data_IF_535830020207
#
_entry.id   IF_535830020207
#
_cell.length_a   1.000
_cell.length_b   1.000
_cell.length_c   1.000
_cell.angle_alpha   90.00
_cell.angle_beta   90.00
_cell.angle_gamma   90.00
#
_symmetry.space_group_name_H-M   'P 1'
#
loop_
_entity.id
_entity.type
_entity.pdbx_description
1 polymer ?
#
# COMPACT_ATOMS: atom_id res chain seq x y z
N UNK A 1 -9.48 1.09 2.38
CA UNK A 1 -9.52 1.16 3.96
C UNK A 1 -8.81 -0.20 4.18
N UNK A 2 -7.82 -0.01 5.35
CA UNK A 2 -7.50 -1.29 6.04
C UNK A 2 -8.33 -1.26 7.29
N UNK A 3 -8.22 -2.65 7.16
CA UNK A 3 -9.12 -3.20 8.44
C UNK A 3 -8.43 -4.54 9.47
N UNK A 4 -8.24 -4.24 10.93
CA UNK A 4 -7.70 -5.17 11.79
C UNK A 4 -6.23 -5.01 11.21
N UNK A 5 -5.74 -4.22 11.30
CA UNK A 5 -3.87 -4.19 10.87
C UNK A 5 -3.33 -3.94 9.38
N UNK A 6 -4.50 -3.91 8.90
CA UNK A 6 -4.43 -4.12 7.22
C UNK A 6 -4.34 -2.91 6.79
N UNK A 7 -3.40 -2.23 5.71
CA UNK A 7 -3.03 -1.39 5.02
C UNK A 7 -4.00 -0.75 4.05
N UNK A 8 -4.21 0.86 4.24
CA UNK A 8 -5.43 0.86 3.13
C UNK A 8 -5.14 0.92 2.09
N UNK A 9 -6.06 1.06 0.58
CA UNK A 9 -5.19 0.94 -0.42
C UNK A 9 -4.88 2.35 -1.14
N UNK A 10 -4.09 2.53 -2.04
CA UNK A 10 -3.26 3.63 -2.52
C UNK A 10 -4.70 3.92 -3.40
N UNK A 11 -4.48 5.64 -3.19
CA UNK A 11 -5.77 6.12 -4.20
C UNK A 11 -5.30 6.93 -5.62
N UNK A 12 -6.34 6.69 -5.93
CA UNK A 12 -6.19 7.04 -7.07
C UNK A 12 -5.58 8.14 -7.60
N UNK A 13 -4.56 8.11 -8.86
CA UNK A 13 -3.65 8.97 -9.48
C UNK A 13 -3.39 9.18 -11.17
N UNK A 14 -3.58 10.15 -11.26
CA UNK A 14 -3.97 10.57 -13.26
C UNK A 14 -2.34 11.14 -13.10
N UNK A 15 -1.40 10.81 -13.63
CA UNK A 15 -0.59 11.62 -14.03
C UNK A 15 -0.02 11.83 -15.81
N UNK A 16 0.14 13.24 -16.49
CA UNK A 16 0.40 13.16 -17.97
C UNK A 16 1.93 13.30 -17.38
N UNK A 17 2.28 12.77 -18.87
CA UNK A 17 3.66 12.76 -19.58
C UNK A 17 4.81 11.82 -18.61
N UNK A 18 4.45 10.77 -17.45
CA UNK A 18 5.10 10.01 -16.35
C UNK A 18 6.62 9.66 -17.23
N UNK A 19 7.53 10.78 -16.31
CA UNK A 19 8.82 10.22 -16.94
C UNK A 19 9.06 10.95 -18.05
N UNK A 20 8.80 12.06 -18.19
CA UNK A 20 9.31 13.46 -18.96
C UNK A 20 9.40 14.69 -18.56
N UNK A 21 9.51 15.75 -19.67
CA UNK A 21 9.80 16.92 -18.56
C UNK A 21 8.64 17.71 -18.06
N UNK A 22 7.81 17.49 -18.84
CA UNK A 22 6.28 18.44 -18.67
C UNK A 22 5.74 16.90 -17.96
N UNK A 23 6.32 16.39 -16.76
CA UNK A 23 5.15 15.41 -15.88
C UNK A 23 4.47 16.42 -14.91
N UNK A 24 3.22 16.00 -14.90
CA UNK A 24 2.33 16.49 -13.41
C UNK A 24 1.35 15.60 -13.50
N UNK A 25 1.15 16.26 -11.81
CA UNK A 25 -0.47 15.35 -11.55
C UNK A 25 -1.57 16.18 -11.82
N UNK A 26 -2.60 15.13 -12.61
CA UNK A 26 -3.96 16.07 -12.74
C UNK A 26 -4.87 15.60 -11.30
N UNK A 27 -5.80 16.75 -11.04
CA UNK A 27 -6.83 16.54 -9.99
C UNK A 27 -7.80 15.42 -10.05
N UNK A 28 -7.98 14.88 -8.96
CA UNK A 28 -9.06 13.20 -9.86
C UNK A 28 -10.62 13.99 -10.06
N UNK A 29 -11.43 15.40 -10.16
CA UNK A 29 -12.03 16.17 -10.15
C UNK A 29 -11.49 16.91 -11.08
N UNK A 30 -10.26 17.47 -12.26
CA UNK A 30 -9.87 17.95 -13.13
C UNK A 30 -10.88 17.86 -14.14
N UNK A 31 -11.11 18.88 -15.17
CA UNK A 31 -11.84 19.29 -16.16
C UNK A 31 -10.89 20.24 -17.75
N UNK A 32 -10.90 19.75 -18.56
CA UNK A 32 -10.46 20.20 -19.52
C UNK A 32 -9.01 20.27 -19.33
N UNK A 33 -8.46 18.90 -19.70
CA UNK A 33 -6.86 19.00 -19.19
C UNK A 33 -6.84 19.31 -20.55
N UNK A 34 -5.25 20.03 -21.07
CA UNK A 34 -5.45 20.18 -22.83
C UNK A 34 -4.07 19.21 -22.77
N UNK A 35 -4.66 17.87 -23.56
CA UNK A 35 -3.38 17.46 -23.72
C UNK A 35 -3.37 16.84 -26.02
N UNK A 36 -2.09 16.87 -26.15
CA UNK A 36 -2.02 16.88 -27.59
C UNK A 36 -1.32 15.28 -28.09
N UNK A 37 -1.65 15.45 -29.52
CA UNK A 37 -1.18 14.12 -29.81
C UNK A 37 0.18 13.61 -29.46
N UNK A 38 0.58 12.60 -28.96
CA UNK A 38 1.31 11.90 -28.16
C UNK A 38 1.64 11.82 -26.92
N UNK A 39 0.63 12.70 -26.37
CA UNK A 39 0.58 12.94 -24.97
C UNK A 39 0.41 11.20 -24.02
N UNK A 40 0.98 11.03 -23.06
CA UNK A 40 0.86 9.78 -22.16
C UNK A 40 0.15 9.99 -21.19
N UNK A 41 -0.64 9.58 -21.03
CA UNK A 41 -1.76 9.72 -19.57
C UNK A 41 -1.57 8.21 -18.72
N UNK A 42 -1.21 8.57 -17.47
CA UNK A 42 -0.92 7.45 -16.47
C UNK A 42 -2.35 7.09 -15.39
N UNK A 43 -3.21 6.10 -15.71
CA UNK A 43 -3.86 6.38 -14.72
C UNK A 43 -4.08 4.71 -13.78
N UNK A 44 -3.90 5.41 -12.61
CA UNK A 44 -3.31 4.44 -11.18
C UNK A 44 -4.97 4.48 -10.95
N UNK A 45 -5.78 3.49 -10.89
CA UNK A 45 -6.67 3.02 -9.99
C UNK A 45 -6.58 2.65 -8.99
N UNK A 46 -7.46 3.26 -7.76
CA UNK A 46 -7.21 2.33 -6.21
C UNK A 46 -7.31 0.76 -5.97
N UNK A 47 -6.43 0.82 -4.97
CA UNK A 47 -6.08 -0.59 -4.21
C UNK A 47 -7.49 -0.50 -4.08
N UNK A 48 -7.30 -2.46 -3.70
CA UNK A 48 -8.08 -2.21 -2.51
C UNK A 48 -7.36 -2.39 -0.85
N UNK A 49 -8.21 -2.25 0.14
CA UNK A 49 -7.46 -2.32 1.85
C UNK A 49 -7.43 -3.56 2.06
N UNK A 50 -6.13 -3.69 2.51
CA UNK A 50 -6.15 -5.07 3.28
C UNK A 50 -6.32 -5.66 4.81
N UNK A 51 -6.70 -6.50 4.89
CA UNK A 51 -7.24 -7.10 6.12
C UNK A 51 -6.38 -8.03 6.35
N UNK A 52 -6.42 -7.78 8.24
CA UNK A 52 -5.36 -8.29 9.22
C UNK A 52 -4.14 -7.95 8.96
N UNK A 53 -3.30 -8.09 10.16
CA UNK A 53 -1.98 -7.99 10.10
C UNK A 53 -1.35 -8.56 8.75
N UNK A 54 -0.52 -7.25 7.90
CA UNK A 54 0.48 -8.17 6.83
C UNK A 54 1.76 -9.21 7.38
N UNK A 55 1.98 -9.00 8.66
CA UNK A 55 2.81 -9.73 9.33
C UNK A 55 2.74 -11.38 9.81
N UNK A 56 1.33 -11.48 9.40
CA UNK A 56 0.85 -12.80 9.65
C UNK A 56 0.69 -13.28 8.84
N UNK A 57 1.05 -12.48 7.25
CA UNK A 57 0.31 -13.33 5.92
C UNK A 57 1.44 -14.85 5.79
N UNK A 58 0.99 -15.70 5.43
CA UNK A 58 1.46 -17.16 5.16
C UNK A 58 2.31 -16.84 4.00
N UNK A 59 4.01 -17.14 4.72
CA UNK A 59 5.02 -16.96 3.41
C UNK A 59 5.41 -17.41 1.85
N UNK A 60 4.27 -18.56 1.56
CA UNK A 60 4.24 -19.32 0.49
C UNK A 60 3.08 -18.69 0.08
N UNK A 61 1.38 -17.99 0.37
CA UNK A 61 0.80 -17.21 -0.18
C UNK A 61 1.38 -15.29 -0.79
N UNK A 62 2.76 -15.00 -0.18
CA UNK A 62 3.75 -13.83 -0.48
C UNK A 62 4.86 -14.37 -1.73
N UNK A 63 4.84 -15.42 -1.58
CA UNK A 63 5.83 -16.11 -3.02
C UNK A 63 5.17 -16.34 -3.93
N UNK A 64 3.66 -16.62 -3.94
CA UNK A 64 2.81 -17.40 -4.98
C UNK A 64 2.38 -15.63 -5.32
N UNK A 65 2.36 -14.43 -4.79
CA UNK A 65 2.14 -13.16 -5.20
C UNK A 65 3.34 -12.56 -5.79
N UNK A 66 4.34 -12.94 -5.50
CA UNK A 66 5.68 -12.73 -6.43
C UNK A 66 5.94 -13.31 -7.50
N UNK A 67 5.41 -14.32 -7.52
CA UNK A 67 5.45 -15.33 -8.86
C UNK A 67 4.26 -15.18 -9.82
N UNK A 68 3.30 -14.13 -9.29
CA UNK A 68 2.02 -13.53 -9.97
C UNK A 68 2.25 -12.23 -10.57
N UNK A 69 3.68 -11.42 -9.77
CA UNK A 69 3.77 -10.12 -9.97
C UNK A 69 3.15 -9.34 -9.60
N UNK A 70 2.12 -9.22 -8.67
CA UNK A 70 1.09 -8.77 -7.90
C UNK A 70 2.24 -7.41 -6.64
N UNK A 71 3.63 -8.89 -6.11
CA UNK A 71 4.07 -7.80 -5.50
C UNK A 71 5.53 -7.83 -5.69
N UNK A 72 6.19 -7.29 -5.30
CA UNK A 72 7.98 -7.01 -5.59
C UNK A 72 8.39 -7.92 -4.46
N UNK A 73 10.03 -8.30 -4.82
CA UNK A 73 10.61 -8.71 -3.61
C UNK A 73 10.89 -7.82 -2.97
N UNK A 74 11.11 -6.63 -2.97
CA UNK A 74 11.14 -4.98 -2.04
C UNK A 74 9.97 -5.26 -1.17
N UNK A 75 8.74 -5.07 -2.16
CA UNK A 75 7.39 -5.25 -1.20
C UNK A 75 6.89 -6.77 -0.35
N UNK A 76 7.84 -7.57 -0.58
CA UNK A 76 7.70 -9.15 0.20
C UNK A 76 8.35 -8.38 1.76
N UNK A 77 9.74 -8.09 1.15
CA UNK A 77 10.18 -7.43 2.65
C UNK A 77 9.80 -6.38 2.97
N UNK A 78 9.14 -5.40 2.44
CA UNK A 78 9.02 -4.19 3.50
C UNK A 78 7.64 -3.63 3.48
N UNK A 79 6.12 -4.99 2.73
CA UNK A 79 4.82 -4.77 3.33
C UNK A 79 4.81 -5.98 4.55
N UNK A 80 5.28 -7.26 4.33
CA UNK A 80 4.85 -8.47 4.60
C UNK A 80 6.39 -9.13 5.57
N UNK A 81 7.13 -8.37 5.58
CA UNK A 81 8.64 -9.01 6.31
C UNK A 81 8.97 -10.45 6.02
N UNK A 82 8.78 -10.57 4.77
CA UNK A 82 9.72 -11.70 3.76
C UNK A 82 10.68 -11.58 3.19
N UNK A 83 11.88 -12.70 3.54
CA UNK A 83 13.09 -12.45 2.83
C UNK A 83 13.20 -13.36 2.26
N UNK A 84 13.38 -13.15 0.44
CA UNK A 84 13.72 -13.75 -0.39
C UNK A 84 14.98 -13.60 -0.55
N UNK A 85 15.79 -14.94 -0.85
CA UNK A 85 16.84 -15.45 -1.26
C UNK A 85 16.83 -15.29 -2.89
N UNK A 86 17.73 -15.29 -3.90
CA UNK A 86 18.45 -15.10 -5.35
C UNK A 86 17.81 -16.12 -5.78
N UNK A 87 17.67 -17.03 -5.37
CA UNK A 87 17.13 -18.26 -5.86
C UNK A 87 15.51 -18.39 -5.92
N UNK A 88 14.77 -17.05 -5.31
CA UNK A 88 13.54 -16.77 -5.21
C UNK A 88 13.20 -17.64 -3.89
N UNK A 89 13.75 -18.13 -2.97
CA UNK A 89 12.52 -19.35 -2.26
C UNK A 89 12.88 -18.17 -0.81
N UNK A 90 11.98 -18.52 0.34
CA UNK A 90 12.19 -17.71 1.41
C UNK A 90 13.39 -17.95 2.21
N UNK A 91 13.68 -16.98 2.60
CA UNK A 91 14.90 -16.90 3.70
C UNK A 91 13.98 -17.34 5.08
N UNK A 92 13.19 -18.19 5.89
CA UNK A 92 13.08 -18.58 7.09
C UNK A 92 13.64 -17.59 8.13
N UNK A 93 14.81 -17.65 8.33
CA UNK A 93 15.39 -17.44 9.60
C UNK A 93 15.15 -15.72 9.90
N UNK A 94 15.50 -15.42 8.34
CA UNK A 94 15.37 -13.83 8.23
C UNK A 94 14.39 -13.48 7.76
N UNK A 95 13.36 -14.19 7.94
CA UNK A 95 11.78 -13.47 7.94
C UNK A 95 11.10 -13.51 9.49
N UNK A 96 11.44 -14.81 10.08
CA UNK A 96 10.91 -14.62 11.34
C UNK A 96 11.76 -13.56 11.95
N UNK A 97 13.41 -13.59 12.23
CA UNK A 97 13.53 -12.34 12.51
C UNK A 97 13.20 -11.14 12.22
N UNK A 98 12.91 -10.57 11.62
CA UNK A 98 12.13 -9.30 10.60
C UNK A 98 11.22 -8.77 11.02
N UNK A 99 10.24 -10.20 10.97
CA UNK A 99 9.18 -10.03 11.64
C UNK A 99 8.96 -10.04 13.40
N UNK A 100 9.78 -10.53 14.22
CA UNK A 100 9.80 -10.07 15.27
C UNK A 100 10.63 -8.52 15.48
N UNK A 101 11.75 -8.00 14.87
CA UNK A 101 11.72 -6.79 15.02
C UNK A 101 10.53 -5.36 14.95
N UNK A 102 9.84 -5.97 13.70
CA UNK A 102 9.16 -5.40 13.41
C UNK A 102 7.73 -5.39 14.36
N UNK A 103 7.40 -6.41 14.57
CA UNK A 103 6.66 -6.14 16.22
C UNK A 103 6.80 -5.84 17.07
N UNK A 104 8.53 -5.86 17.61
CA UNK A 104 8.90 -5.05 18.63
C UNK A 104 8.93 -3.64 18.68
N UNK A 105 9.15 -2.98 17.34
CA UNK A 105 9.02 -1.82 16.86
C UNK A 105 7.39 -0.93 17.03
N UNK A 106 6.80 -1.78 17.31
CA UNK A 106 5.19 -1.39 17.27
C UNK A 106 5.02 -0.36 18.59
N UNK A 107 4.68 0.92 18.35
CA UNK A 107 4.43 1.71 19.35
C UNK A 107 3.33 1.56 19.74
N UNK A 108 2.50 1.43 20.46
CA UNK A 108 0.82 1.32 20.81
C UNK A 108 0.13 0.20 20.12
N UNK A 109 -1.12 0.57 19.27
CA UNK A 109 -2.19 -0.66 19.03
C UNK A 109 -2.49 -0.18 17.64
N UNK A 110 -2.66 -1.15 17.03
CA UNK A 110 -2.34 -1.03 15.32
C UNK A 110 -4.35 -0.43 15.24
N UNK A 111 -4.71 0.76 14.74
CA UNK A 111 -5.93 0.95 14.63
C UNK A 111 -6.81 -0.15 13.55
N UNK A 112 -7.88 -0.15 14.48
CA UNK A 112 -9.02 -0.95 13.40
C UNK A 112 -8.98 -1.15 12.00
N UNK A 113 -9.45 0.86 11.69
CA UNK A 113 -9.38 0.65 10.21
C UNK A 113 -8.27 2.08 9.79
N UNK A 114 -7.26 1.19 8.89
CA UNK A 114 -6.25 2.00 8.11
C UNK A 114 -6.90 3.37 7.14
N UNK A 115 -7.46 4.43 7.42
CA UNK A 115 -7.92 4.81 6.61
C UNK A 115 -6.85 5.57 5.45
N UNK A 116 -6.46 5.51 5.40
CA UNK A 116 -4.42 5.74 4.34
C UNK A 116 -4.09 6.88 4.78
N UNK A 117 -2.95 7.58 3.86
CA UNK A 117 -2.47 9.18 4.30
C UNK A 117 -3.82 10.28 3.84
N UNK A 118 -3.71 10.93 4.38
CA UNK A 118 -4.83 12.24 4.13
C UNK A 118 -6.15 11.90 4.75
N UNK A 119 -6.28 10.98 5.57
CA UNK A 119 -7.74 10.92 5.84
C UNK A 119 -7.74 12.23 7.01
N UNK A 120 -6.96 12.20 7.97
CA UNK A 120 -7.11 13.32 9.04
C UNK A 120 -6.77 15.11 8.56
N UNK A 121 -6.12 14.96 7.12
CA UNK A 121 -6.79 16.52 6.70
C UNK A 121 -8.11 16.52 5.80
N UNK A 122 -8.68 15.59 5.19
CA UNK A 122 -9.93 15.54 4.69
C UNK A 122 -10.84 15.76 6.44
N UNK A 123 -10.61 14.91 7.30
CA UNK A 123 -11.73 14.57 8.05
C UNK A 123 -11.63 15.98 9.22
N UNK A 124 -10.21 16.49 9.00
CA UNK A 124 -10.56 18.08 9.93
C UNK A 124 -9.86 17.86 10.99
N UNK A 125 -9.14 16.54 11.28
CA UNK A 125 -8.65 15.71 12.44
C UNK A 125 -10.03 15.50 13.65
N UNK A 126 -10.76 14.91 12.62
CA UNK A 126 -12.06 14.44 13.54
C UNK A 126 -11.89 13.13 13.48
N UNK A 127 -11.35 12.48 15.43
CA UNK A 127 -11.30 11.41 15.17
C UNK A 127 -12.92 10.46 15.14
N UNK A 128 -13.24 10.03 14.39
CA UNK A 128 -14.34 9.15 14.80
C UNK A 128 -14.07 8.30 15.20
N UNK A 129 -14.86 8.11 16.27
CA UNK A 129 -14.68 6.52 17.71
C UNK A 129 -15.39 5.60 16.41
N UNK A 130 -14.76 4.63 16.19
CA UNK A 130 -15.48 3.25 15.49
C UNK A 130 -16.89 2.87 16.11
N UNK A 131 -17.11 3.14 16.90
CA UNK A 131 -18.53 2.74 17.77
C UNK A 131 -19.49 3.32 17.52
N UNK A 132 -19.31 4.98 17.04
CA UNK A 132 -20.61 5.95 17.65
C UNK A 132 -21.38 6.04 16.46
N UNK A 133 -21.18 4.75 15.24
CA UNK A 133 -22.06 4.66 13.85
C UNK A 133 -23.05 3.52 14.38
N UNK A 134 -23.41 3.40 15.13
CA UNK A 134 -24.30 1.98 15.42
C UNK A 134 -25.49 2.58 16.11
#
# INVERSE_FOLDING_TARGET
WGVKGGKAGKPFQVTVDPGGPDEHEVDALADAEPLTAGTVVRIRTTGGGGWGDPLDRPVDEVLRDIAWRKVSVEGAREDYGVVVGEDGTADETATESLRAERRAARTGEEPFFDRGPGYATLSGGAAFNEFDVL
#
